data_IF_090417455909
#
_entry.id   IF_090417455909
#
_cell.length_a   1.000
_cell.length_b   1.000
_cell.length_c   1.000
_cell.angle_alpha   90.00
_cell.angle_beta   90.00
_cell.angle_gamma   90.00
#
_symmetry.space_group_name_H-M   'P 1'
#
loop_
_entity.id
_entity.type
_entity.pdbx_description
1 polymer ?
#
# COMPACT_ATOMS: atom_id res chain seq x y z
N UNK A 1 -13.97 -1.34 -12.71
CA UNK A 1 -13.17 -1.36 -11.79
C UNK A 1 -13.84 -0.70 -10.64
N UNK A 2 -14.10 -1.49 -9.47
CA UNK A 2 -14.82 -1.20 -8.36
C UNK A 2 -13.19 -0.65 -7.63
N UNK A 3 -13.82 0.65 -6.67
CA UNK A 3 -13.02 0.82 -5.85
C UNK A 3 -14.09 1.00 -4.03
N UNK A 4 -13.33 0.02 -3.32
CA UNK A 4 -14.18 -0.12 -2.24
C UNK A 4 -13.27 -0.01 -0.91
N UNK A 5 -13.34 0.68 0.47
CA UNK A 5 -13.34 1.14 1.41
C UNK A 5 -13.36 -0.30 2.34
N UNK A 6 -12.31 -0.93 2.74
CA UNK A 6 -12.38 -2.03 3.59
C UNK A 6 -11.44 -1.67 4.78
N UNK A 7 -11.53 -1.75 6.42
CA UNK A 7 -10.75 -2.23 7.31
C UNK A 7 -9.69 -3.20 7.04
N UNK A 8 -8.53 -2.93 7.39
CA UNK A 8 -7.43 -3.93 6.98
C UNK A 8 -6.36 -3.71 8.16
N UNK A 9 -6.19 -4.78 8.74
CA UNK A 9 -4.79 -5.27 9.60
C UNK A 9 -3.66 -5.62 8.96
N UNK A 10 -2.44 -4.86 9.01
CA UNK A 10 -1.29 -5.32 8.18
C UNK A 10 -0.55 -5.48 9.30
N UNK A 11 0.23 -6.78 9.52
CA UNK A 11 1.12 -7.48 10.63
C UNK A 11 2.64 -7.37 10.37
N UNK A 12 3.65 -7.38 10.91
CA UNK A 12 4.72 -7.70 10.56
C UNK A 12 5.05 -9.41 10.34
N UNK A 13 5.94 -10.00 9.89
CA UNK A 13 6.30 -11.32 9.81
C UNK A 13 6.53 -12.15 11.29
N UNK A 14 7.37 -11.37 11.71
CA UNK A 14 7.70 -11.66 13.19
C UNK A 14 6.59 -11.21 14.07
N UNK A 15 5.22 -10.63 13.85
CA UNK A 15 4.20 -11.00 14.52
C UNK A 15 4.07 -9.96 15.37
N UNK A 16 5.27 -9.12 16.27
CA UNK A 16 5.66 -8.16 16.61
C UNK A 16 4.99 -6.75 16.71
N UNK A 17 4.48 -6.66 15.24
CA UNK A 17 3.64 -5.32 14.96
C UNK A 17 3.20 -5.38 14.26
N UNK A 18 1.67 -4.17 14.60
CA UNK A 18 0.43 -4.71 13.60
C UNK A 18 0.13 -3.03 13.24
N UNK A 19 -0.59 -2.49 12.38
CA UNK A 19 -1.22 -1.21 12.20
C UNK A 19 -2.71 -1.65 11.65
N UNK A 20 -3.63 -1.37 12.26
CA UNK A 20 -4.93 -1.35 11.47
C UNK A 20 -5.37 0.03 10.71
N UNK A 21 -5.58 0.22 9.38
CA UNK A 21 -6.16 1.32 8.93
C UNK A 21 -7.61 0.93 8.01
N UNK A 22 -7.87 2.22 7.45
CA UNK A 22 -8.69 2.06 6.00
C UNK A 22 -8.23 2.19 4.95
N UNK A 23 -8.58 1.10 4.07
CA UNK A 23 -7.70 1.11 2.78
C UNK A 23 -8.89 0.79 1.55
N UNK A 24 -8.39 1.82 0.96
CA UNK A 24 -9.07 2.31 -0.76
C UNK A 24 -8.58 1.28 -1.64
N UNK A 25 -9.01 0.03 -1.93
CA UNK A 25 -8.43 -1.10 -2.13
C UNK A 25 -9.72 -0.78 -3.53
N UNK A 26 -8.59 -0.75 -5.39
CA UNK A 26 -8.86 -1.01 -6.75
C UNK A 26 -8.89 -2.62 -6.99
N UNK A 27 -10.30 -3.39 -6.96
CA UNK A 27 -9.76 -4.68 -7.33
C UNK A 27 -9.75 -5.28 -8.28
N UNK A 28 -9.03 -4.04 -9.60
CA UNK A 28 -8.59 -4.45 -10.80
C UNK A 28 -7.08 -4.26 -10.29
N UNK A 29 -6.44 -4.33 -9.73
CA UNK A 29 -5.18 -4.01 -9.02
C UNK A 29 -4.46 -5.56 -8.73
N UNK A 30 -3.86 -6.03 -9.61
CA UNK A 30 -2.15 -6.92 -9.19
C UNK A 30 -1.76 -6.85 -7.41
N UNK A 31 -1.14 -5.25 -7.95
CA UNK A 31 -0.37 -5.39 -6.75
C UNK A 31 -0.82 -4.34 -5.94
N UNK A 32 -0.67 -4.11 -4.43
CA UNK A 32 -1.13 -3.64 -3.35
C UNK A 32 0.54 -2.15 -3.21
N UNK A 33 0.06 -1.19 -2.95
CA UNK A 33 0.91 0.20 -2.34
C UNK A 33 0.50 0.16 -0.98
N UNK A 34 2.21 -0.01 -0.30
CA UNK A 34 1.93 -0.14 0.84
C UNK A 34 2.81 1.53 1.28
N UNK A 35 2.64 2.50 1.99
CA UNK A 35 2.87 3.69 2.16
C UNK A 35 3.93 3.78 2.87
N UNK A 36 5.61 4.22 2.78
CA UNK A 36 6.71 3.96 3.33
C UNK A 36 6.57 4.07 4.87
N UNK A 37 5.91 4.52 5.40
CA UNK A 37 5.76 5.56 6.66
C UNK A 37 5.29 4.17 7.46
N UNK A 38 4.77 2.92 6.90
CA UNK A 38 3.96 1.81 7.26
C UNK A 38 4.76 1.15 7.53
N UNK A 39 5.71 0.82 5.96
CA UNK A 39 6.84 -0.10 6.12
C UNK A 39 8.24 0.06 6.68
N UNK A 40 8.13 0.92 7.36
CA UNK A 40 9.33 1.65 8.56
C UNK A 40 8.48 1.44 10.07
N UNK A 41 7.46 1.55 10.47
CA UNK A 41 6.15 1.71 11.40
C UNK A 41 6.77 0.12 11.53
N UNK A 42 6.33 -0.82 11.12
CA UNK A 42 5.92 -2.27 10.59
C UNK A 42 7.84 -3.07 10.71
N UNK A 43 8.42 -2.13 10.57
CA UNK A 43 10.10 -3.23 9.97
C UNK A 43 9.84 -3.90 8.63
N UNK A 44 8.65 -3.44 7.85
CA UNK A 44 8.69 -4.96 6.74
C UNK A 44 9.88 -4.69 6.30
N UNK A 45 10.50 -6.22 5.31
CA UNK A 45 11.54 -5.90 4.37
C UNK A 45 11.37 -5.67 3.72
N UNK A 46 11.94 -4.67 3.31
CA UNK A 46 11.78 -3.95 1.48
C UNK A 46 12.21 -4.90 0.39
N UNK A 47 11.36 -5.80 -0.11
CA UNK A 47 11.87 -6.24 -1.29
C UNK A 47 11.02 -5.47 -2.58
N UNK A 48 12.42 -5.07 -3.75
CA UNK A 48 12.51 -4.64 -4.55
C UNK A 48 12.36 -2.74 -4.17
N UNK A 49 13.34 -1.93 -4.25
CA UNK A 49 13.51 -0.84 -4.23
C UNK A 49 13.15 -0.44 -5.41
N UNK A 50 11.66 -0.18 -6.26
CA UNK A 50 11.41 0.68 -7.11
C UNK A 50 10.87 1.93 -6.72
N UNK A 51 11.56 2.95 -6.57
CA UNK A 51 10.71 4.68 -6.18
C UNK A 51 9.40 4.46 -7.12
N UNK A 52 8.60 4.27 -6.35
CA UNK A 52 6.75 4.43 -6.90
C UNK A 52 6.61 5.86 -7.10
N UNK A 53 6.21 6.66 -8.15
CA UNK A 53 6.36 7.77 -7.94
C UNK A 53 5.47 8.45 -6.94
N UNK A 54 5.38 9.88 -6.80
CA UNK A 54 3.84 9.88 -6.07
C UNK A 54 2.46 9.94 -6.68
N UNK A 55 1.93 9.37 -5.66
CA UNK A 55 0.43 9.03 -6.15
C UNK A 55 -0.39 10.44 -7.03
N UNK A 56 0.16 11.42 -7.04
CA UNK A 56 -0.09 12.48 -8.04
C UNK A 56 0.08 12.60 -8.74
N UNK A 57 1.49 11.76 -9.63
CA UNK A 57 1.89 11.73 -10.65
C UNK A 57 1.53 10.51 -11.57
N UNK A 58 0.85 9.51 -10.58
CA UNK A 58 -0.04 8.35 -10.98
C UNK A 58 -1.13 8.70 -11.96
N UNK A 59 -1.84 9.25 -11.13
CA UNK A 59 -3.23 10.32 -11.35
C UNK A 59 -2.91 10.73 -12.88
N UNK A 60 -1.78 11.56 -13.51
CA UNK A 60 -1.56 11.96 -14.89
C UNK A 60 -1.13 10.82 -15.85
N UNK A 61 -0.77 9.40 -15.34
CA UNK A 61 -0.42 8.50 -16.38
C UNK A 61 -1.59 7.57 -16.30
N UNK A 62 -2.61 8.17 -16.15
CA UNK A 62 -3.84 7.23 -16.47
C UNK A 62 -4.80 7.90 -16.88
N UNK A 63 -4.49 8.99 -17.45
CA UNK A 63 -5.30 10.50 -18.08
C UNK A 63 -4.97 10.54 -19.65
N UNK A 64 -3.83 9.47 -19.96
CA UNK A 64 -3.41 9.94 -21.53
C UNK A 64 -4.20 8.51 -22.19
#
# INVERSE_FOLDING_TARGET
MSRVWIDVVIKSPDMGRSVSLKALVNTGATLTMVPRKIVKKLKLPLIGKKLSPPQKMLQNLISV
#
